data_IF_926855819219
#
_entry.id   IF_926855819219
#
_cell.length_a   1.000
_cell.length_b   1.000
_cell.length_c   1.000
_cell.angle_alpha   90.00
_cell.angle_beta   90.00
_cell.angle_gamma   90.00
#
_symmetry.space_group_name_H-M   'P 1'
#
loop_
_entity.id
_entity.type
_entity.pdbx_description
1 polymer ?
#
# COMPACT_ATOMS: atom_id res chain seq x y z
N UNK A 1 2.24 -67.69 -24.32
CA UNK A 1 2.71 -66.57 -24.33
C UNK A 1 2.08 -65.45 -23.92
N UNK A 2 1.50 -64.46 -22.94
CA UNK A 2 1.23 -63.77 -22.70
C UNK A 2 1.66 -62.82 -21.47
N UNK A 3 2.35 -62.27 -21.43
CA UNK A 3 3.12 -61.96 -19.98
C UNK A 3 2.09 -60.80 -19.31
N UNK A 4 1.53 -60.96 -18.29
CA UNK A 4 0.82 -60.73 -16.92
C UNK A 4 2.04 -59.38 -16.24
N UNK A 5 2.53 -58.16 -17.04
CA UNK A 5 2.85 -57.06 -16.24
C UNK A 5 2.00 -56.63 -15.12
N UNK A 6 2.59 -56.71 -14.22
CA UNK A 6 2.28 -56.11 -12.94
C UNK A 6 2.47 -54.93 -13.02
N UNK A 7 1.04 -54.24 -13.13
CA UNK A 7 1.81 -52.50 -13.27
C UNK A 7 1.63 -52.01 -11.52
N UNK A 8 2.80 -51.89 -11.08
CA UNK A 8 3.06 -51.62 -9.71
C UNK A 8 2.51 -49.61 -9.66
N UNK A 9 1.57 -49.84 -8.91
CA UNK A 9 1.52 -48.54 -8.77
C UNK A 9 2.77 -47.70 -7.28
N UNK A 10 3.37 -46.85 -8.29
CA UNK A 10 4.58 -46.41 -7.54
C UNK A 10 3.39 -45.39 -6.61
N UNK A 11 3.54 -45.55 -4.98
CA UNK A 11 3.06 -44.20 -4.31
C UNK A 11 3.54 -42.87 -4.46
N UNK A 12 3.05 -42.33 -3.90
CA UNK A 12 4.29 -40.58 -4.38
C UNK A 12 4.54 -40.69 -2.79
N UNK A 13 5.73 -41.01 -2.49
CA UNK A 13 6.47 -40.84 -1.30
C UNK A 13 5.92 -39.20 -0.77
N UNK A 14 5.64 -39.29 0.37
CA UNK A 14 5.13 -38.25 0.97
C UNK A 14 6.24 -36.91 1.41
N UNK A 15 6.13 -35.50 0.42
CA UNK A 15 6.94 -34.36 0.51
C UNK A 15 7.27 -33.82 1.82
N UNK A 16 8.42 -33.53 2.40
CA UNK A 16 8.88 -33.47 3.35
C UNK A 16 8.31 -32.15 3.89
N UNK A 17 7.82 -32.27 4.98
CA UNK A 17 6.92 -31.13 5.88
C UNK A 17 7.72 -29.81 6.35
N UNK A 18 8.22 -29.07 5.34
CA UNK A 18 8.54 -27.44 6.12
C UNK A 18 7.78 -27.15 6.44
N UNK A 19 7.58 -26.78 8.27
CA UNK A 19 6.61 -25.87 8.78
C UNK A 19 6.85 -24.25 8.01
N UNK A 20 5.12 -24.55 7.58
CA UNK A 20 5.20 -22.79 6.61
C UNK A 20 5.10 -21.83 7.81
N UNK A 21 5.62 -21.55 8.42
CA UNK A 21 5.96 -20.01 8.70
C UNK A 21 4.81 -19.15 8.12
N UNK A 22 3.41 -18.92 8.64
CA UNK A 22 2.55 -17.90 7.98
C UNK A 22 2.93 -16.45 7.25
N UNK A 23 2.11 -16.14 6.33
CA UNK A 23 2.74 -15.00 5.70
C UNK A 23 3.21 -14.04 6.11
N UNK A 24 1.76 -13.59 7.17
CA UNK A 24 1.58 -12.42 7.88
C UNK A 24 2.92 -12.32 9.04
N UNK A 25 3.53 -13.13 9.93
CA UNK A 25 4.42 -13.35 10.29
C UNK A 25 5.95 -13.37 9.44
N UNK A 26 5.79 -13.74 8.27
CA UNK A 26 6.99 -13.92 7.28
C UNK A 26 7.55 -11.97 7.11
N UNK A 27 6.29 -11.33 6.74
CA UNK A 27 6.46 -9.83 6.66
C UNK A 27 6.78 -9.18 7.73
N UNK A 28 6.04 -9.69 9.04
CA UNK A 28 6.55 -8.94 10.32
C UNK A 28 7.77 -8.96 10.66
N UNK A 29 8.44 -10.55 10.47
CA UNK A 29 10.16 -10.44 10.36
C UNK A 29 10.62 -10.17 9.57
N UNK A 30 10.59 -9.81 8.26
CA UNK A 30 11.03 -9.15 7.69
C UNK A 30 11.52 -7.46 8.01
N UNK A 31 10.08 -6.82 8.49
CA UNK A 31 10.03 -5.31 8.86
C UNK A 31 11.02 -5.28 10.25
N UNK A 32 11.35 -6.18 11.03
CA UNK A 32 12.12 -6.16 12.28
C UNK A 32 13.86 -6.49 11.66
N UNK A 33 13.95 -7.15 10.34
CA UNK A 33 14.83 -7.41 10.24
C UNK A 33 15.61 -6.19 9.52
N UNK A 34 14.95 -5.78 8.40
CA UNK A 34 15.00 -4.76 7.48
C UNK A 34 15.68 -3.30 8.78
N UNK A 35 14.30 -2.98 9.87
CA UNK A 35 15.22 -2.27 10.90
C UNK A 35 16.16 -2.09 11.25
N UNK A 36 16.86 -3.46 11.75
CA UNK A 36 17.76 -3.95 12.38
C UNK A 36 18.92 -3.98 11.35
N UNK A 37 18.90 -4.16 10.75
CA UNK A 37 19.96 -4.57 8.98
C UNK A 37 20.16 -2.78 9.03
N UNK A 38 19.06 -2.06 8.87
CA UNK A 38 19.34 -0.21 8.76
C UNK A 38 19.85 0.30 9.94
N UNK A 39 19.84 -0.38 11.02
CA UNK A 39 20.69 0.21 12.54
C UNK A 39 21.88 -0.17 12.07
N UNK A 40 22.07 -1.26 11.79
CA UNK A 40 23.69 -1.49 11.75
C UNK A 40 24.49 -0.91 10.57
N UNK A 41 23.52 -0.74 8.98
CA UNK A 41 24.06 -0.01 8.65
C UNK A 41 24.83 1.21 8.96
N UNK A 42 23.75 1.91 9.68
CA UNK A 42 24.24 3.42 10.13
C UNK A 42 25.39 3.69 11.24
N UNK A 43 25.15 2.23 12.10
CA UNK A 43 26.43 2.06 13.13
C UNK A 43 27.84 2.18 12.33
N UNK A 44 27.77 1.11 11.69
CA UNK A 44 29.12 0.44 10.72
C UNK A 44 29.33 1.18 9.51
N UNK A 45 28.76 2.34 9.10
CA UNK A 45 28.76 3.18 7.68
C UNK A 45 28.81 2.29 6.63
N UNK A 46 28.04 1.05 6.40
CA UNK A 46 28.44 0.00 5.49
C UNK A 46 26.98 0.47 4.63
N UNK A 47 28.12 1.17 3.30
CA UNK A 47 27.31 2.03 2.30
C UNK A 47 27.05 0.46 0.97
N UNK A 48 27.71 -0.30 0.99
CA UNK A 48 27.00 -1.46 0.00
C UNK A 48 25.80 -2.21 0.49
N UNK A 49 25.56 -2.26 2.03
CA UNK A 49 24.67 -2.57 2.47
C UNK A 49 23.67 -1.55 2.38
N UNK A 50 23.42 -0.70 2.28
CA UNK A 50 22.55 0.58 2.71
C UNK A 50 22.24 0.45 1.07
N UNK A 51 23.11 0.94 -0.25
CA UNK A 51 22.45 0.98 -1.02
C UNK A 51 21.91 -0.39 -1.45
N UNK A 52 22.51 -1.33 -1.41
CA UNK A 52 21.33 -2.80 -1.96
C UNK A 52 19.55 -2.77 -1.15
N UNK A 53 19.87 -2.50 0.32
CA UNK A 53 18.58 -2.36 0.78
C UNK A 53 17.35 -1.57 0.16
N UNK A 54 18.22 -0.26 0.00
CA UNK A 54 17.74 0.86 -0.54
C UNK A 54 16.75 0.51 -2.45
N UNK A 55 18.03 -0.14 -3.08
CA UNK A 55 17.41 -0.33 -4.57
C UNK A 55 16.32 -1.64 -3.95
N UNK A 56 16.42 -2.23 -3.57
CA UNK A 56 15.70 -3.45 -3.03
C UNK A 56 14.23 -2.91 -2.75
N UNK A 57 14.07 -1.91 -1.72
CA UNK A 57 13.15 -1.14 -1.47
C UNK A 57 12.30 -0.59 -2.18
N UNK A 58 13.35 0.21 -3.63
CA UNK A 58 12.42 0.94 -4.07
C UNK A 58 12.17 0.42 -5.51
N UNK A 59 12.74 -1.33 -5.84
CA UNK A 59 12.34 -1.65 -6.61
C UNK A 59 10.67 -2.00 -6.84
N UNK A 60 10.53 -2.78 -4.99
CA UNK A 60 9.26 -3.38 -4.56
C UNK A 60 8.60 -2.35 -4.49
N UNK A 61 8.58 -0.99 -4.01
CA UNK A 61 7.94 -0.38 -4.44
C UNK A 61 7.15 0.21 -5.58
N UNK A 62 8.22 0.48 -6.44
CA UNK A 62 7.58 0.44 -7.92
C UNK A 62 7.01 -0.86 -8.19
N UNK A 63 7.20 -1.80 -8.19
CA UNK A 63 6.07 -2.83 -8.51
C UNK A 63 5.15 -3.23 -7.70
N UNK A 64 4.66 -2.50 -6.63
CA UNK A 64 3.14 -2.20 -6.05
C UNK A 64 3.00 -0.66 -7.33
N UNK A 65 3.41 0.53 -7.11
CA UNK A 65 3.15 0.81 -8.15
C UNK A 65 1.97 0.37 -9.20
N UNK A 66 3.02 0.41 -10.19
CA UNK A 66 2.65 -0.72 -11.07
C UNK A 66 1.70 -1.42 -10.91
N UNK A 67 1.27 -2.65 -10.14
CA UNK A 67 -0.01 -2.78 -9.65
C UNK A 67 -1.11 -2.54 -9.08
N UNK A 68 -0.82 -1.10 -8.30
CA UNK A 68 -2.16 -0.48 -7.91
C UNK A 68 -2.83 0.68 -8.87
N UNK A 69 -2.51 0.85 -10.32
CA UNK A 69 -3.49 1.70 -11.09
C UNK A 69 -4.24 0.76 -11.77
N UNK A 70 -3.64 -0.17 -12.36
CA UNK A 70 -4.63 -1.44 -13.02
C UNK A 70 -5.38 -2.13 -12.10
N UNK A 71 -5.58 -2.65 -10.65
CA UNK A 71 -5.94 -3.28 -10.02
C UNK A 71 -7.02 -1.83 -9.53
N UNK A 72 -7.04 -1.17 -9.27
CA UNK A 72 -7.61 -0.29 -8.73
C UNK A 72 -9.11 0.35 -9.91
N UNK A 73 -8.24 0.38 -11.23
CA UNK A 73 -9.89 0.67 -12.35
C UNK A 73 -10.32 -0.29 -12.31
N UNK A 74 -9.49 -1.49 -12.59
CA UNK A 74 -10.77 -3.03 -12.95
C UNK A 74 -11.28 -3.14 -11.58
N UNK A 75 -11.13 -2.91 -10.04
CA UNK A 75 -11.38 -2.84 -9.21
C UNK A 75 -12.85 -1.99 -9.17
N UNK A 76 -13.15 -0.55 -9.63
CA UNK A 76 -13.66 0.29 -9.97
C UNK A 76 -15.28 -0.45 -10.85
N UNK A 77 -14.53 -0.84 -12.16
CA UNK A 77 -14.77 -1.41 -13.03
C UNK A 77 -16.05 -2.44 -12.55
N UNK A 78 -15.65 -3.41 -11.64
CA UNK A 78 -16.34 -4.50 -11.23
C UNK A 78 -17.12 -3.93 -10.64
N UNK A 79 -17.21 -3.47 -9.36
CA UNK A 79 -17.90 -2.47 -8.75
C UNK A 79 -18.85 -1.55 -9.87
N UNK A 80 -18.95 -0.89 -10.39
CA UNK A 80 -19.95 -0.13 -10.90
C UNK A 80 -20.90 -1.19 -11.38
N UNK A 81 -19.91 -2.09 -12.41
CA UNK A 81 -20.51 -3.24 -13.14
C UNK A 81 -21.74 -3.61 -11.84
N UNK A 82 -21.63 -4.60 -10.81
CA UNK A 82 -22.10 -5.10 -10.18
C UNK A 82 -23.09 -4.24 -8.76
N UNK A 83 -23.10 -3.02 -9.06
CA UNK A 83 -23.91 -1.85 -8.71
C UNK A 83 -25.18 -2.01 -9.09
N UNK A 84 -25.58 -2.20 -10.59
CA UNK A 84 -27.03 -2.04 -11.27
C UNK A 84 -27.67 -3.34 -10.94
N UNK A 85 -26.94 -4.02 -10.21
CA UNK A 85 -27.71 -5.74 -9.44
C UNK A 85 -28.66 -5.48 -8.32
N UNK A 86 -28.07 -3.85 -7.90
CA UNK A 86 -28.08 -3.51 -6.47
C UNK A 86 -29.43 -2.61 -6.25
N UNK A 87 -30.89 -3.36 -5.23
CA UNK A 87 -31.92 -2.13 -5.04
C UNK A 87 -30.84 -1.00 -4.04
N UNK A 88 -31.53 0.22 -4.38
CA UNK A 88 -31.35 1.13 -3.66
C UNK A 88 -29.77 1.28 -3.32
N UNK A 89 -29.13 1.44 -4.64
CA UNK A 89 -27.27 1.58 -4.91
C UNK A 89 -27.25 2.81 -4.05
N UNK A 90 -27.95 3.56 -4.50
CA UNK A 90 -27.65 5.17 -3.97
C UNK A 90 -27.65 5.47 -2.35
N UNK A 91 -28.56 4.40 -1.85
CA UNK A 91 -28.73 4.61 -0.30
C UNK A 91 -27.54 4.24 0.50
N UNK A 92 -27.07 3.20 -0.54
CA UNK A 92 -25.84 2.63 0.45
C UNK A 92 -24.92 3.44 0.08
N UNK A 93 -24.97 3.98 -1.02
CA UNK A 93 -23.14 4.89 -1.17
C UNK A 93 -23.08 5.67 -0.42
N UNK A 94 -24.30 6.78 -0.40
CA UNK A 94 -24.42 7.80 0.56
C UNK A 94 -24.41 7.43 1.99
N UNK A 95 -24.40 6.37 2.48
CA UNK A 95 -25.04 5.83 3.69
C UNK A 95 -22.80 5.41 4.60
N UNK A 96 -22.12 4.92 3.51
CA UNK A 96 -21.02 4.35 3.42
C UNK A 96 -20.15 6.16 3.47
N UNK A 97 -20.34 7.36 2.46
CA UNK A 97 -19.77 8.01 2.33
C UNK A 97 -19.76 8.84 3.88
N UNK A 98 -21.24 9.24 4.07
CA UNK A 98 -21.59 9.98 5.48
C UNK A 98 -20.53 8.88 6.76
N UNK A 99 -20.27 7.82 6.39
CA UNK A 99 -19.83 6.82 7.61
C UNK A 99 -18.15 7.23 7.57
N UNK A 100 -17.74 7.03 5.94
CA UNK A 100 -16.55 7.72 6.05
C UNK A 100 -15.59 8.84 6.13
N UNK A 101 -17.17 10.22 5.70
CA UNK A 101 -16.77 11.35 6.16
C UNK A 101 -16.56 11.69 7.90
N UNK A 102 -17.13 11.15 8.71
CA UNK A 102 -17.28 11.18 10.16
C UNK A 102 -16.03 10.01 10.83
N UNK A 103 -15.53 9.35 10.50
CA UNK A 103 -14.64 8.67 10.33
C UNK A 103 -13.42 9.51 10.27
N UNK A 104 -13.11 9.79 8.71
CA UNK A 104 -11.90 10.86 8.54
C UNK A 104 -12.05 11.96 9.51
N UNK A 105 -13.38 12.40 9.58
CA UNK A 105 -13.43 13.87 10.82
C UNK A 105 -13.02 13.77 11.98
N UNK A 106 -12.83 12.19 12.69
CA UNK A 106 -12.36 11.85 13.89
C UNK A 106 -11.13 11.46 13.80
N UNK A 107 -10.59 11.10 12.78
CA UNK A 107 -9.18 10.81 12.74
C UNK A 107 -8.21 12.16 12.50
N UNK A 108 -8.65 12.73 11.97
CA UNK A 108 -7.94 14.01 11.58
C UNK A 108 -8.17 14.90 12.72
N UNK A 109 -8.99 15.11 13.70
CA UNK A 109 -9.35 15.52 15.14
C UNK A 109 -8.40 14.98 16.35
N UNK A 110 -7.76 13.81 16.08
CA UNK A 110 -6.97 13.28 16.81
C UNK A 110 -5.89 12.92 16.25
N UNK A 111 -5.58 13.16 14.75
CA UNK A 111 -4.24 13.76 14.79
C UNK A 111 -4.14 14.80 14.88
N UNK A 112 -4.51 15.58 14.76
CA UNK A 112 -4.50 17.31 15.15
C UNK A 112 -4.19 17.59 16.62
N UNK A 113 -5.51 17.02 17.25
CA UNK A 113 -5.11 17.20 18.90
C UNK A 113 -3.55 16.55 19.58
N UNK A 114 -3.38 15.33 18.30
CA UNK A 114 -1.77 14.83 19.30
C UNK A 114 -0.62 15.73 18.93
N UNK A 115 -1.05 16.11 17.65
CA UNK A 115 0.00 16.92 16.56
C UNK A 115 0.30 18.37 17.90
N UNK A 116 -0.77 18.72 18.25
CA UNK A 116 -0.84 19.91 19.19
C UNK A 116 -0.29 19.49 20.74
N UNK A 117 -0.53 18.35 20.76
CA UNK A 117 -0.29 18.19 22.57
C UNK A 117 1.16 18.01 22.58
N UNK A 118 1.95 17.06 21.32
CA UNK A 118 3.43 16.59 21.38
C UNK A 118 3.87 17.36 20.68
N UNK A 119 3.79 17.96 20.21
CA UNK A 119 4.23 19.47 19.42
C UNK A 119 5.99 18.85 18.91
N UNK A 120 5.83 18.04 17.79
CA UNK A 120 6.47 17.25 17.17
C UNK A 120 7.68 17.82 16.63
N UNK A 121 7.66 19.35 16.38
CA UNK A 121 8.45 19.97 15.34
C UNK A 121 9.20 20.77 16.48
N UNK A 122 8.85 20.71 17.75
CA UNK A 122 9.78 21.09 18.91
C UNK A 122 10.96 20.90 19.42
N UNK A 123 12.14 22.17 18.95
CA UNK A 123 13.75 21.58 19.09
C UNK A 123 14.20 20.87 18.13
N UNK A 124 13.67 20.83 16.72
CA UNK A 124 13.83 21.15 15.63
C UNK A 124 15.42 21.74 15.09
N UNK A 125 15.05 23.18 15.63
CA UNK A 125 15.90 24.18 14.72
C UNK A 125 15.53 24.74 13.43
N UNK A 126 14.12 23.95 13.12
CA UNK A 126 13.73 24.46 11.96
C UNK A 126 12.78 26.41 11.77
N UNK A 127 13.35 27.04 10.62
CA UNK A 127 12.71 28.19 10.30
C UNK A 127 11.32 28.21 9.76
N UNK A 128 11.01 28.90 8.91
CA UNK A 128 10.17 29.11 8.25
C UNK A 128 10.70 29.35 6.72
N UNK A 129 12.20 29.73 6.85
CA UNK A 129 13.27 29.60 5.41
C UNK A 129 13.62 28.30 5.27
N UNK A 130 13.66 27.84 6.32
CA UNK A 130 13.72 26.08 6.13
C UNK A 130 13.04 24.87 4.79
N UNK A 131 11.27 25.90 4.93
CA UNK A 131 10.10 25.31 4.82
C UNK A 131 9.96 25.87 3.19
N UNK A 132 9.43 24.64 2.02
CA UNK A 132 9.11 25.23 0.93
C UNK A 132 7.62 25.78 0.81
N UNK A 133 7.21 27.05 0.26
CA UNK A 133 5.89 27.24 -0.17
C UNK A 133 5.46 25.55 -0.97
N UNK A 134 4.24 26.16 -0.74
CA UNK A 134 2.84 24.73 -1.50
C UNK A 134 3.08 26.05 -2.98
N UNK A 135 3.68 24.67 -4.26
CA UNK A 135 3.84 25.35 -5.37
C UNK A 135 2.18 25.67 -5.92
N UNK A 136 1.39 24.48 -5.11
CA UNK A 136 -0.46 25.35 -5.35
C UNK A 136 -0.84 25.73 -4.09
N UNK A 137 -1.74 26.18 -3.45
CA UNK A 137 -2.83 26.34 -2.91
C UNK A 137 -4.30 26.13 -3.78
N UNK A 138 -5.04 25.21 -4.05
CA UNK A 138 -5.84 24.52 -4.45
C UNK A 138 -7.19 25.58 -4.08
N UNK A 139 -8.34 25.56 -4.63
CA UNK A 139 -9.27 26.12 -3.78
C UNK A 139 -10.45 25.01 -3.99
N UNK A 140 -11.33 24.78 -3.11
CA UNK A 140 -12.60 23.87 -3.57
C UNK A 140 -13.44 23.59 -4.36
N UNK A 141 -13.20 24.37 -5.82
CA UNK A 141 -13.36 24.36 -6.80
C UNK A 141 -12.96 23.32 -7.68
N UNK A 142 -11.40 24.38 -7.73
CA UNK A 142 -10.24 23.04 -8.17
C UNK A 142 -10.34 21.25 -7.56
N UNK A 143 -10.51 21.31 -6.54
CA UNK A 143 -10.90 19.92 -6.40
C UNK A 143 -12.18 19.19 -6.86
N UNK A 144 -13.09 20.12 -7.00
CA UNK A 144 -14.50 19.56 -8.03
C UNK A 144 -14.18 19.15 -9.23
N UNK A 145 -14.07 19.87 -9.80
CA UNK A 145 -13.13 19.54 -11.15
C UNK A 145 -11.89 18.82 -11.79
N UNK A 146 -10.73 18.89 -10.85
CA UNK A 146 -10.03 17.53 -10.38
C UNK A 146 -10.72 16.09 -10.55
N UNK A 147 -12.00 16.34 -10.19
CA UNK A 147 -12.20 14.90 -9.90
C UNK A 147 -13.03 14.45 -11.49
N UNK A 148 -13.09 15.16 -12.29
CA UNK A 148 -13.04 14.95 -13.71
C UNK A 148 -11.60 14.72 -14.47
N UNK A 149 -11.18 13.90 -14.91
CA UNK A 149 -9.83 13.57 -15.88
C UNK A 149 -10.27 14.31 -17.65
N UNK A 150 -9.36 14.92 -17.62
CA UNK A 150 -9.02 15.90 -19.04
C UNK A 150 -8.81 14.71 -19.71
N UNK A 151 -7.62 13.75 -19.56
CA UNK A 151 -7.25 12.14 -20.68
C UNK A 151 -7.52 10.77 -19.41
N UNK A 152 -7.65 9.92 -20.43
CA UNK A 152 -7.55 8.47 -20.00
C UNK A 152 -6.62 8.04 -19.89
N UNK A 153 -5.48 8.05 -20.22
CA UNK A 153 -3.79 7.45 -20.23
C UNK A 153 -2.99 8.57 -19.17
N UNK A 154 -2.98 9.60 -18.84
CA UNK A 154 -2.01 10.22 -18.00
C UNK A 154 -2.56 9.90 -16.66
N UNK A 155 -3.37 9.45 -15.72
CA UNK A 155 -3.58 8.85 -14.52
C UNK A 155 -2.92 7.30 -14.43
N UNK A 156 -2.44 6.96 -15.65
CA UNK A 156 -1.66 5.66 -15.44
C UNK A 156 -0.51 5.22 -16.01
N UNK A 157 0.12 6.75 -16.02
CA UNK A 157 1.89 6.63 -16.66
C UNK A 157 2.31 7.66 -15.45
N UNK A 158 1.92 8.55 -14.22
CA UNK A 158 2.33 9.18 -13.78
C UNK A 158 1.88 8.83 -11.93
N UNK A 159 2.46 7.48 -11.63
CA UNK A 159 2.00 7.16 -10.26
C UNK A 159 3.33 6.89 -9.72
#
# INVERSE_FOLDING_TARGET
MSASASTQETEPKASSRIPKVPFWAQIVAGLVLGVVLGWVTRTYDVQWLYTTLDKVGHIFVQLLKLAVAPLVFFAILVSITNLRKVNNAARLASRTLLWFMITSLIAVAIGLAIGLVTNPGAGTGLTPKDGKAPEHAGSWLDFLTGIIPTDVITPFTEL
#
